data_IF_156616878300
#
_entry.id   IF_156616878300
#
_cell.length_a   1.000
_cell.length_b   1.000
_cell.length_c   1.000
_cell.angle_alpha   90.00
_cell.angle_beta   90.00
_cell.angle_gamma   90.00
#
_symmetry.space_group_name_H-M   'P 1'
#
loop_
_entity.id
_entity.type
_entity.pdbx_description
1 polymer ?
#
# COMPACT_ATOMS: atom_id res chain seq x y z
N UNK A 1 -66.55 22.94 24.15
CA UNK A 1 -65.57 24.46 23.84
C UNK A 1 -65.71 25.29 22.91
N UNK A 2 -65.50 26.16 23.16
CA UNK A 2 -65.24 27.63 21.94
C UNK A 2 -64.37 27.19 20.61
N UNK A 3 -64.35 27.61 19.28
CA UNK A 3 -63.36 27.62 18.52
C UNK A 3 -62.28 28.23 18.47
N UNK A 4 -61.01 27.26 18.36
CA UNK A 4 -59.71 27.54 18.67
C UNK A 4 -59.69 28.78 17.10
N UNK A 5 -59.67 29.77 16.67
CA UNK A 5 -59.19 30.45 15.75
C UNK A 5 -57.69 30.75 15.45
N UNK A 6 -57.16 30.28 14.25
CA UNK A 6 -55.93 30.15 14.65
C UNK A 6 -55.08 31.89 14.51
N UNK A 7 -54.39 31.95 15.27
CA UNK A 7 -53.65 33.63 14.98
C UNK A 7 -52.68 33.56 13.38
N UNK A 8 -53.70 34.58 12.43
CA UNK A 8 -52.90 34.88 11.25
C UNK A 8 -51.65 35.86 11.37
N UNK A 9 -51.17 36.50 12.85
CA UNK A 9 -49.90 37.15 12.80
C UNK A 9 -48.86 35.81 14.07
N UNK A 10 -49.32 34.43 13.80
CA UNK A 10 -48.14 33.59 14.35
C UNK A 10 -47.13 33.36 13.59
N UNK A 11 -45.87 33.63 13.51
CA UNK A 11 -45.09 33.37 12.67
C UNK A 11 -44.19 32.32 13.01
N UNK A 12 -44.75 31.36 14.18
CA UNK A 12 -43.67 30.81 14.67
C UNK A 12 -42.82 31.40 15.67
N UNK A 13 -42.40 30.39 16.57
CA UNK A 13 -40.85 30.41 17.51
C UNK A 13 -39.91 31.46 16.33
N UNK A 14 -40.03 32.78 16.88
CA UNK A 14 -38.81 33.72 16.45
C UNK A 14 -37.48 32.91 16.76
N UNK A 15 -36.38 33.18 15.52
CA UNK A 15 -35.11 32.62 15.04
C UNK A 15 -34.52 33.75 14.72
N UNK A 16 -33.28 33.85 15.62
CA UNK A 16 -32.65 34.68 15.48
C UNK A 16 -31.49 34.73 13.86
N UNK A 17 -31.25 35.89 13.27
CA UNK A 17 -30.16 35.60 11.79
C UNK A 17 -29.34 35.69 12.46
N UNK A 18 -28.58 34.89 11.89
CA UNK A 18 -26.58 34.04 12.01
C UNK A 18 -26.07 35.68 11.21
N UNK A 19 -25.46 36.34 11.89
CA UNK A 19 -24.77 37.50 11.87
C UNK A 19 -23.67 36.42 11.23
N UNK A 20 -22.32 36.89 10.37
CA UNK A 20 -21.26 36.42 10.40
C UNK A 20 -20.43 37.38 11.52
N UNK A 21 -19.55 36.84 12.12
CA UNK A 21 -18.90 37.32 13.47
C UNK A 21 -17.27 38.21 12.53
N UNK A 22 -17.62 39.39 13.23
CA UNK A 22 -16.36 39.77 12.51
C UNK A 22 -14.88 39.81 13.32
N UNK A 23 -15.06 39.34 14.70
CA UNK A 23 -14.01 38.19 15.03
C UNK A 23 -13.52 37.12 14.93
N UNK A 24 -13.91 36.45 13.98
CA UNK A 24 -13.39 35.27 12.88
C UNK A 24 -12.00 35.31 11.96
N UNK A 25 -11.41 34.25 13.06
CA UNK A 25 -9.68 34.67 11.83
C UNK A 25 -9.94 33.50 11.63
N UNK A 26 -10.47 33.07 11.28
CA UNK A 26 -10.52 31.79 10.60
C UNK A 26 -10.56 30.19 11.33
N UNK A 27 -9.90 29.43 10.80
CA UNK A 27 -9.64 27.96 11.88
C UNK A 27 -8.28 28.62 12.08
N UNK A 28 -8.24 27.84 13.49
CA UNK A 28 -6.86 27.70 13.84
C UNK A 28 -5.41 27.09 12.96
N UNK A 29 -4.16 27.72 13.20
CA UNK A 29 -3.51 26.64 12.64
C UNK A 29 -1.91 26.95 13.47
N UNK A 30 -1.65 25.36 13.86
CA UNK A 30 -0.77 25.60 14.34
C UNK A 30 0.79 26.37 13.77
N UNK A 31 1.39 26.98 14.63
CA UNK A 31 2.64 27.74 14.16
C UNK A 31 3.86 27.16 13.73
N UNK A 32 4.53 26.91 12.60
CA UNK A 32 5.63 26.17 12.42
C UNK A 32 6.58 26.51 13.31
N UNK A 33 7.14 25.72 14.09
CA UNK A 33 8.07 26.05 14.88
C UNK A 33 9.16 25.45 14.68
N UNK A 34 10.95 25.99 14.44
CA UNK A 34 12.03 25.04 14.00
C UNK A 34 12.41 23.57 15.10
N UNK A 35 12.83 22.91 15.01
CA UNK A 35 12.96 22.06 15.54
C UNK A 35 14.21 22.19 15.98
N UNK A 36 14.39 22.68 17.30
CA UNK A 36 15.91 22.56 17.58
C UNK A 36 16.84 21.42 17.49
N UNK A 37 16.49 20.33 17.74
CA UNK A 37 16.90 18.90 18.18
C UNK A 37 17.02 18.45 16.08
N UNK A 38 16.48 19.17 15.58
CA UNK A 38 17.00 18.48 14.26
C UNK A 38 18.78 19.07 13.77
N UNK A 39 19.56 17.96 13.23
CA UNK A 39 20.44 18.18 12.87
C UNK A 39 20.84 17.19 11.68
N UNK A 40 21.13 18.25 10.40
CA UNK A 40 21.43 17.83 9.06
C UNK A 40 22.64 16.79 9.27
N UNK A 41 22.67 15.67 8.60
CA UNK A 41 23.83 14.26 8.41
C UNK A 41 23.69 14.16 7.29
N UNK A 42 25.36 14.26 6.42
CA UNK A 42 25.81 13.91 4.81
C UNK A 42 25.48 12.81 5.33
N UNK A 43 26.41 11.80 5.76
CA UNK A 43 26.57 9.84 6.30
C UNK A 43 25.21 9.50 6.82
N UNK A 44 24.36 9.81 6.39
CA UNK A 44 23.05 8.79 6.56
C UNK A 44 22.98 7.60 5.88
N UNK A 45 23.49 7.54 4.77
CA UNK A 45 23.34 6.35 3.91
C UNK A 45 24.73 5.74 4.08
N UNK A 46 25.73 6.15 4.59
CA UNK A 46 27.48 5.66 5.31
C UNK A 46 27.01 4.45 6.26
N UNK A 47 27.70 2.99 6.27
CA UNK A 47 27.91 2.27 7.07
C UNK A 47 29.38 2.04 7.49
N UNK A 48 29.46 1.68 8.69
CA UNK A 48 30.47 1.60 8.73
C UNK A 48 31.02 0.43 8.25
N UNK A 49 30.36 -0.87 8.78
CA UNK A 49 30.58 -2.17 8.40
C UNK A 49 29.16 -3.21 8.32
N UNK A 50 28.84 -3.97 6.87
CA UNK A 50 27.96 -4.73 7.19
C UNK A 50 27.79 -6.10 7.24
N UNK A 51 27.71 -6.85 8.14
CA UNK A 51 28.11 -7.90 8.82
C UNK A 51 27.49 -9.08 8.33
N UNK A 52 26.02 -8.68 8.01
CA UNK A 52 25.12 -9.82 7.47
C UNK A 52 23.52 -9.13 6.55
N UNK A 53 23.29 -10.70 5.93
CA UNK A 53 21.76 -9.98 5.98
C UNK A 53 20.98 -11.12 6.51
N UNK A 54 20.05 -10.55 6.54
CA UNK A 54 18.27 -11.27 7.60
C UNK A 54 17.21 -11.37 6.78
N UNK A 55 16.90 -12.00 6.77
CA UNK A 55 15.41 -12.17 6.32
C UNK A 55 14.44 -12.50 7.54
N UNK A 56 13.78 -11.29 8.08
CA UNK A 56 13.07 -11.31 8.65
C UNK A 56 11.58 -11.22 8.32
N UNK A 57 10.53 -12.04 8.40
CA UNK A 57 9.34 -11.99 8.14
C UNK A 57 8.17 -12.55 8.55
N UNK A 58 6.86 -11.51 8.71
CA UNK A 58 5.62 -12.57 9.24
C UNK A 58 5.44 -13.63 7.95
N UNK A 59 4.41 -14.34 7.59
CA UNK A 59 3.74 -15.14 6.35
C UNK A 59 2.27 -15.65 7.50
N UNK A 60 1.19 -15.74 7.11
CA UNK A 60 0.03 -16.84 6.99
C UNK A 60 -0.14 -17.98 6.33
N UNK A 61 0.58 -17.49 5.14
CA UNK A 61 1.04 -19.14 4.16
C UNK A 61 2.10 -18.99 4.27
N UNK A 62 2.51 -20.67 3.83
CA UNK A 62 4.05 -20.85 3.49
C UNK A 62 4.49 -20.91 1.75
N UNK A 63 5.32 -20.63 1.63
CA UNK A 63 5.38 -20.53 -0.02
C UNK A 63 6.09 -19.89 -0.76
N UNK A 64 6.78 -18.77 -0.15
CA UNK A 64 7.39 -17.85 -0.77
C UNK A 64 8.61 -18.40 -0.90
N UNK A 65 9.47 -18.26 -1.92
CA UNK A 65 10.42 -18.41 -2.39
C UNK A 65 11.75 -17.06 -2.37
N UNK A 66 12.66 -16.65 -1.99
CA UNK A 66 13.71 -15.72 -2.36
C UNK A 66 14.69 -16.04 -2.96
N UNK A 67 15.55 -16.13 -3.94
CA UNK A 67 16.17 -16.34 -4.81
C UNK A 67 16.73 -15.00 -5.01
N UNK A 68 17.83 -15.37 -5.94
CA UNK A 68 18.91 -14.40 -6.28
C UNK A 68 19.55 -13.19 -5.80
N UNK A 69 19.96 -13.47 -4.22
CA UNK A 69 20.66 -12.55 -3.46
C UNK A 69 22.00 -12.12 -3.92
N UNK A 70 21.85 -10.68 -4.54
CA UNK A 70 23.41 -9.99 -5.13
C UNK A 70 23.36 -8.86 -4.14
N UNK A 71 24.27 -8.63 -3.16
CA UNK A 71 25.04 -6.92 -2.99
C UNK A 71 25.91 -7.28 -3.63
N UNK A 72 26.02 -5.53 -4.04
CA UNK A 72 27.55 -4.92 -4.90
C UNK A 72 27.59 -3.81 -4.79
N UNK A 73 28.73 -2.85 -5.10
CA UNK A 73 28.86 -1.72 -5.08
C UNK A 73 29.05 -1.32 -6.53
N UNK A 74 28.65 -2.32 -7.64
CA UNK A 74 29.24 -2.32 -8.99
C UNK A 74 27.89 -2.01 -9.93
N UNK A 75 27.65 -0.73 -10.28
CA UNK A 75 26.41 -0.60 -10.98
C UNK A 75 26.07 -1.75 -12.47
N UNK A 76 27.25 -1.69 -12.92
CA UNK A 76 27.34 -2.71 -14.41
C UNK A 76 26.74 -4.18 -14.03
N UNK A 77 27.61 -5.01 -12.94
CA UNK A 77 27.51 -6.22 -12.83
C UNK A 77 26.50 -6.25 -11.73
N UNK A 78 25.54 -5.48 -11.55
CA UNK A 78 24.26 -5.32 -10.82
C UNK A 78 23.12 -5.04 -12.13
N UNK A 79 23.45 -4.80 -12.77
CA UNK A 79 22.42 -4.60 -14.36
C UNK A 79 22.64 -5.64 -15.03
N UNK A 80 23.85 -6.14 -15.07
CA UNK A 80 23.96 -7.63 -15.82
C UNK A 80 23.31 -8.59 -14.89
N UNK A 81 23.66 -8.97 -13.61
CA UNK A 81 23.06 -9.78 -12.91
C UNK A 81 21.07 -9.43 -13.34
N UNK A 82 21.19 -8.51 -12.88
CA UNK A 82 19.62 -8.20 -13.32
C UNK A 82 19.04 -8.75 -14.65
N UNK A 83 19.64 -8.45 -15.82
CA UNK A 83 19.42 -8.70 -16.99
C UNK A 83 19.34 -10.50 -17.28
N UNK A 84 20.06 -11.27 -16.68
CA UNK A 84 20.18 -12.19 -17.18
C UNK A 84 18.46 -13.11 -15.87
N UNK A 85 18.81 -12.57 -14.48
CA UNK A 85 17.58 -13.33 -13.66
C UNK A 85 16.07 -12.91 -14.53
N UNK A 86 16.23 -11.46 -15.17
CA UNK A 86 15.14 -11.37 -16.05
C UNK A 86 14.68 -12.30 -16.87
N UNK A 87 15.31 -12.51 -17.31
CA UNK A 87 15.25 -13.63 -18.83
C UNK A 87 14.99 -14.91 -18.31
N UNK A 88 15.59 -15.08 -17.47
CA UNK A 88 15.46 -16.79 -16.73
C UNK A 88 13.76 -16.77 -15.92
N UNK A 89 13.13 -15.44 -15.50
CA UNK A 89 12.28 -15.50 -14.98
C UNK A 89 10.91 -15.29 -16.27
N UNK A 90 10.93 -14.58 -17.12
CA UNK A 90 10.69 -14.94 -18.46
C UNK A 90 10.31 -16.38 -18.63
N UNK A 91 11.51 -16.89 -19.01
CA UNK A 91 11.74 -18.11 -19.39
C UNK A 91 10.68 -19.56 -18.89
N UNK A 92 11.04 -19.29 -17.34
CA UNK A 92 10.28 -20.29 -16.24
C UNK A 92 8.85 -19.68 -16.07
N UNK A 93 8.45 -18.66 -16.38
CA UNK A 93 6.70 -18.33 -16.69
C UNK A 93 6.52 -19.34 -17.69
N UNK A 94 6.93 -18.87 -18.43
CA UNK A 94 6.49 -19.74 -19.97
C UNK A 94 6.64 -21.40 -19.73
N UNK A 95 7.54 -21.56 -18.91
CA UNK A 95 7.62 -23.65 -18.83
C UNK A 95 6.90 -23.63 -17.35
N UNK A 96 6.23 -23.33 -16.50
CA UNK A 96 5.02 -22.93 -15.48
C UNK A 96 4.17 -23.36 -16.21
N UNK A 97 3.51 -22.27 -17.34
CA UNK A 97 2.12 -22.05 -17.90
C UNK A 97 1.98 -23.51 -18.48
N UNK A 98 3.28 -24.28 -19.28
CA UNK A 98 3.16 -25.24 -19.94
C UNK A 98 2.66 -26.57 -18.96
N UNK A 99 3.53 -26.42 -18.00
CA UNK A 99 3.41 -27.35 -16.97
C UNK A 99 1.82 -27.32 -16.18
N UNK A 100 0.87 -26.15 -15.63
CA UNK A 100 -0.05 -25.86 -15.23
C UNK A 100 -1.37 -26.64 -16.13
N UNK A 101 -1.19 -26.52 -17.66
CA UNK A 101 -1.87 -26.59 -18.92
C UNK A 101 -1.63 -28.03 -18.74
N UNK A 102 -0.39 -29.11 -18.63
CA UNK A 102 -0.56 -30.36 -18.83
C UNK A 102 -1.09 -30.97 -17.63
N UNK A 103 -1.01 -30.52 -16.55
CA UNK A 103 -1.28 -30.99 -15.72
C UNK A 103 -3.11 -30.80 -15.44
N UNK A 104 -3.44 -29.85 -15.73
CA UNK A 104 -5.17 -29.50 -16.11
C UNK A 104 -5.57 -30.86 -17.05
N UNK A 105 -5.17 -30.98 -17.72
CA UNK A 105 -5.47 -31.53 -19.12
C UNK A 105 -5.28 -33.07 -18.64
N UNK A 106 -3.96 -33.39 -17.89
CA UNK A 106 -4.03 -34.78 -17.72
C UNK A 106 -4.94 -35.34 -16.17
N UNK A 107 -5.80 -34.39 -15.19
CA UNK A 107 -6.52 -34.36 -14.62
C UNK A 107 -7.68 -34.35 -14.99
N UNK A 108 -8.09 -33.47 -16.06
CA UNK A 108 -9.38 -34.05 -16.97
C UNK A 108 -9.99 -35.56 -17.58
N UNK A 109 -8.34 -35.67 -18.33
CA UNK A 109 -8.36 -36.98 -18.68
C UNK A 109 -8.69 -37.89 -17.66
N UNK A 110 -7.77 -37.87 -16.43
CA UNK A 110 -7.99 -39.55 -15.59
C UNK A 110 -9.34 -39.14 -14.63
N UNK A 111 -10.07 -37.69 -14.74
CA UNK A 111 -11.42 -37.88 -14.04
C UNK A 111 -12.48 -38.20 -15.05
N UNK A 112 -12.31 -37.98 -16.39
CA UNK A 112 -13.18 -38.63 -17.63
C UNK A 112 -12.72 -40.46 -17.30
N UNK A 113 -12.13 -41.00 -17.42
CA UNK A 113 -11.52 -42.49 -16.97
C UNK A 113 -12.38 -42.34 -15.81
N UNK A 114 -11.98 -42.20 -14.85
CA UNK A 114 -12.36 -42.96 -13.44
C UNK A 114 -14.45 -42.51 -13.56
N UNK A 115 -15.07 -41.50 -14.40
CA UNK A 115 -16.21 -41.46 -14.52
C UNK A 115 -16.82 -42.38 -15.63
N UNK A 116 -16.44 -43.11 -16.75
CA UNK A 116 -16.67 -44.32 -17.26
C UNK A 116 -16.84 -45.60 -16.32
#
# INVERSE_FOLDING_TARGET
>A
EAPLVPNPDYNGPWEQPRIPNPDYKGPWIQPMIDNPSYAYDDKVTSFSDIAGVGIEIWQVKSGTIFDNILITNDVELASTAAAKIVAQKAAEKENKAKVEEAAKAAQEEEAARLAA
#
